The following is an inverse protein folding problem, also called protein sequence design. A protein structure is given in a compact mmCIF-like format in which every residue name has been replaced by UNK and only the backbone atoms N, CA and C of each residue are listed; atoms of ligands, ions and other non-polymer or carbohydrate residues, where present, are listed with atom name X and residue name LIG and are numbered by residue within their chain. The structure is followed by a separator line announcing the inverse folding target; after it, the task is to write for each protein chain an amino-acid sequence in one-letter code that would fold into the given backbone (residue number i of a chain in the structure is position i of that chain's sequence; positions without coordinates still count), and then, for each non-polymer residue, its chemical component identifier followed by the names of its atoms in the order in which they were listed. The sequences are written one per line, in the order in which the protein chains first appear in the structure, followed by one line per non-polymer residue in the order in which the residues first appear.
data_IF_797230745957
#
_entry.id   IF_797230745957
#
_cell.length_a   1.000
_cell.length_b   1.000
_cell.length_c   1.000
_cell.angle_alpha   90.00
_cell.angle_beta   90.00
_cell.angle_gamma   90.00
#
_symmetry.space_group_name_H-M   'P 1'
#
loop_
_entity.id
_entity.type
_entity.pdbx_description
1 polymer ?
#
# COMPACT_ATOMS: atom_id res chain seq x y z
N UNK A 1 -26.75 -29.93 24.92
CA UNK A 1 -26.93 -28.45 25.00
C UNK A 1 -26.38 -27.90 24.00
N UNK A 2 -26.73 -26.69 23.84
CA UNK A 2 -26.02 -26.51 22.38
C UNK A 2 -24.14 -25.94 22.93
N UNK A 3 -23.10 -26.92 22.40
CA UNK A 3 -22.00 -26.18 22.83
C UNK A 3 -21.44 -24.83 22.38
N UNK A 4 -21.08 -24.25 23.89
CA UNK A 4 -21.17 -22.62 23.63
C UNK A 4 -20.21 -22.03 22.47
N UNK A 5 -19.36 -22.91 21.62
CA UNK A 5 -18.79 -22.58 20.75
C UNK A 5 -19.66 -22.50 19.18
N UNK A 6 -21.12 -22.64 19.12
CA UNK A 6 -21.95 -22.60 18.39
C UNK A 6 -22.84 -20.93 18.42
N UNK A 7 -22.67 -20.48 19.49
CA UNK A 7 -22.70 -19.09 19.47
C UNK A 7 -21.84 -18.10 19.02
N UNK A 8 -20.83 -18.69 20.02
CA UNK A 8 -19.17 -17.73 19.34
C UNK A 8 -19.48 -17.68 18.20
N UNK A 9 -19.31 -18.61 16.95
CA UNK A 9 -19.43 -18.98 15.78
C UNK A 9 -20.80 -17.70 14.95
N UNK A 10 -21.89 -17.49 15.39
CA UNK A 10 -22.60 -16.47 15.08
C UNK A 10 -22.02 -15.56 15.17
N UNK A 11 -21.91 -14.88 16.60
CA UNK A 11 -21.30 -13.63 16.74
C UNK A 11 -20.03 -12.94 16.10
N UNK A 12 -19.15 -13.95 15.64
CA UNK A 12 -18.26 -13.77 14.75
C UNK A 12 -18.42 -13.44 13.36
N UNK A 13 -19.31 -14.21 12.70
CA UNK A 13 -19.66 -13.82 11.79
C UNK A 13 -20.38 -12.94 11.90
N UNK A 14 -21.20 -12.19 12.52
CA UNK A 14 -21.83 -11.45 13.03
C UNK A 14 -20.72 -9.62 12.93
N UNK A 15 -20.00 -10.14 13.68
CA UNK A 15 -18.86 -9.00 13.65
C UNK A 15 -18.31 -8.70 12.37
N UNK A 16 -17.29 -9.84 11.54
CA UNK A 16 -17.23 -9.74 10.40
C UNK A 16 -17.70 -8.71 9.77
N UNK A 17 -19.15 -9.06 9.67
CA UNK A 17 -20.15 -7.89 8.67
C UNK A 17 -20.27 -7.03 9.49
N UNK A 18 -20.08 -6.45 10.66
CA UNK A 18 -20.33 -4.91 11.28
C UNK A 18 -18.83 -4.02 10.87
N UNK A 19 -17.99 -4.76 11.50
CA UNK A 19 -16.20 -4.66 11.04
C UNK A 19 -16.51 -2.76 9.65
N UNK A 20 -17.14 -1.66 9.48
CA UNK A 20 -16.49 -1.23 8.72
C UNK A 20 -15.58 -0.72 8.83
N UNK A 21 -14.46 -0.68 7.68
CA UNK A 21 -13.20 -0.80 7.63
C UNK A 21 -12.80 0.26 8.21
N UNK A 22 -11.85 -0.07 9.25
CA UNK A 22 -11.17 1.04 9.76
C UNK A 22 -9.61 1.42 9.05
N UNK A 23 -9.95 1.95 7.44
CA UNK A 23 -8.54 1.90 6.84
C UNK A 23 -7.69 2.83 7.50
N UNK A 24 -6.49 1.91 8.05
CA UNK A 24 -5.78 3.26 8.62
C UNK A 24 -5.79 3.95 7.40
N UNK A 25 -5.70 5.57 8.05
CA UNK A 25 -5.54 6.30 7.04
C UNK A 25 -4.04 6.24 6.18
N UNK A 26 -4.03 5.45 4.89
CA UNK A 26 -3.18 5.65 3.89
C UNK A 26 -2.47 7.09 4.01
N UNK A 27 -0.90 6.90 4.21
CA UNK A 27 0.01 8.09 3.89
C UNK A 27 -0.75 8.29 2.12
N UNK A 28 -0.32 9.81 2.04
CA UNK A 28 -1.31 10.19 0.77
C UNK A 28 -0.03 11.36 0.59
N UNK A 29 0.52 10.77 -1.10
CA UNK A 29 1.44 11.55 -1.65
C UNK A 29 0.92 12.41 -2.64
N UNK A 30 0.78 13.41 -2.92
CA UNK A 30 0.14 14.24 -3.68
C UNK A 30 0.59 15.38 -4.62
N UNK A 31 0.15 14.97 -6.18
CA UNK A 31 0.61 16.57 -6.80
C UNK A 31 -0.25 16.90 -7.59
N UNK A 32 -0.81 18.06 -7.09
CA UNK A 32 -2.10 18.60 -7.93
C UNK A 32 -1.50 20.09 -8.58
N UNK A 33 -1.56 19.85 -9.62
CA UNK A 33 -0.84 20.90 -11.27
C UNK A 33 -1.34 22.62 -10.80
N UNK A 34 -1.71 22.68 -9.10
CA UNK A 34 -2.75 24.09 -9.03
C UNK A 34 -1.89 25.01 -8.96
N UNK A 35 -2.49 26.03 -8.95
CA UNK A 35 -2.27 27.68 -8.53
C UNK A 35 -3.16 28.16 -7.21
N UNK A 36 -4.40 28.31 -7.12
CA UNK A 36 -5.34 28.96 -6.71
C UNK A 36 -6.20 27.56 -5.92
N UNK A 37 -6.62 26.69 -6.50
CA UNK A 37 -7.86 25.96 -5.80
C UNK A 37 -7.09 24.16 -6.57
N UNK A 38 -7.33 23.72 -5.77
CA UNK A 38 -7.33 22.02 -5.87
C UNK A 38 -6.47 21.31 -5.17
N UNK A 39 -5.67 20.25 -4.90
CA UNK A 39 -5.06 19.60 -4.33
C UNK A 39 -3.56 20.31 -3.95
N UNK A 40 -3.23 20.56 -3.01
CA UNK A 40 -2.25 21.14 -2.22
C UNK A 40 -2.12 22.74 -3.03
N UNK A 41 -3.07 23.41 -2.84
CA UNK A 41 -3.34 25.24 -3.22
C UNK A 41 -2.96 25.56 -2.08
N UNK A 42 -2.46 26.25 -2.15
CA UNK A 42 -1.86 27.49 -0.56
C UNK A 42 -2.11 28.12 -1.23
N UNK A 43 -2.50 29.66 0.02
CA UNK A 43 -3.01 30.59 -0.33
C UNK A 43 -1.74 32.00 -1.13
N UNK A 44 -0.57 31.29 -1.00
CA UNK A 44 -0.07 32.01 -2.18
C UNK A 44 0.18 32.11 -3.63
N UNK A 45 -0.07 33.36 -4.12
CA UNK A 45 -0.06 33.06 -5.67
C UNK A 45 1.21 32.16 -6.37
N UNK A 46 0.74 31.53 -7.02
CA UNK A 46 1.95 30.71 -7.97
C UNK A 46 2.39 29.48 -7.31
N UNK A 47 1.80 28.85 -6.10
CA UNK A 47 2.65 27.87 -4.96
C UNK A 47 1.49 26.62 -5.03
N UNK A 48 2.24 25.65 -4.99
CA UNK A 48 3.41 25.31 -5.34
C UNK A 48 3.70 25.24 -6.70
N UNK A 49 2.90 24.90 -7.70
CA UNK A 49 3.03 25.80 -8.98
C UNK A 49 2.51 27.16 -9.80
N UNK A 50 3.38 27.79 -10.38
CA UNK A 50 2.97 28.59 -11.34
C UNK A 50 2.41 28.47 -12.43
N UNK A 51 1.27 28.71 -13.03
CA UNK A 51 0.26 28.55 -13.93
C UNK A 51 0.93 29.29 -15.36
N UNK A 52 0.74 28.96 -16.80
CA UNK A 52 1.49 29.32 -17.87
C UNK A 52 3.34 29.37 -17.85
N UNK A 53 3.52 28.44 -17.00
CA UNK A 53 5.21 28.31 -17.05
C UNK A 53 5.84 26.65 -16.60
N UNK A 54 7.08 26.52 -17.00
CA UNK A 54 7.74 24.95 -17.21
C UNK A 54 7.31 24.23 -16.04
N UNK A 55 7.21 23.37 -16.12
CA UNK A 55 6.92 22.23 -14.87
C UNK A 55 8.56 22.04 -14.27
N UNK A 56 9.37 21.88 -14.59
CA UNK A 56 10.73 22.20 -14.56
C UNK A 56 11.15 22.79 -13.02
N UNK A 57 11.10 22.19 -11.98
CA UNK A 57 11.59 22.63 -11.22
C UNK A 57 10.34 23.15 -9.87
N UNK A 58 8.87 22.64 -10.32
CA UNK A 58 8.41 23.12 -9.43
C UNK A 58 7.48 21.97 -8.22
N UNK A 59 6.50 21.93 -7.86
CA UNK A 59 6.09 21.11 -6.60
C UNK A 59 7.02 21.11 -5.19
N UNK A 60 8.28 21.21 -5.19
CA UNK A 60 9.16 21.10 -4.22
C UNK A 60 8.76 21.09 -2.71
N UNK A 61 7.73 22.10 -2.50
CA UNK A 61 7.40 22.25 -1.17
C UNK A 61 6.04 21.07 -0.65
N UNK A 62 5.97 19.90 -1.67
CA UNK A 62 4.55 19.20 -1.50
C UNK A 62 5.11 18.11 -0.66
N UNK A 63 4.30 17.32 0.45
CA UNK A 63 4.75 16.55 1.31
C UNK A 63 4.82 15.24 0.71
N UNK A 64 5.97 13.98 1.14
CA UNK A 64 6.23 12.94 0.61
C UNK A 64 6.96 12.72 -0.66
N UNK A 65 7.46 14.51 -1.71
CA UNK A 65 7.94 14.07 -2.82
C UNK A 65 9.51 14.33 -2.11
N UNK A 66 10.73 13.60 -2.80
CA UNK A 66 12.08 14.05 -2.64
C UNK A 66 12.50 15.00 -3.28
N UNK A 67 12.01 15.52 -4.21
CA UNK A 67 12.09 16.62 -4.87
C UNK A 67 11.16 17.05 -6.09
N UNK A 68 11.47 18.51 -6.76
CA UNK A 68 10.52 18.68 -7.64
C UNK A 68 10.03 18.31 -9.16
N UNK A 69 9.50 18.27 -9.64
CA UNK A 69 9.34 17.89 -11.08
C UNK A 69 10.51 18.04 -12.08
N UNK A 70 11.26 17.08 -12.52
CA UNK A 70 11.90 17.17 -13.61
C UNK A 70 11.67 16.67 -14.95
N UNK A 71 11.70 17.66 -15.74
CA UNK A 71 11.30 17.49 -17.41
C UNK A 71 12.62 17.10 -18.33
N UNK A 72 12.06 15.82 -18.74
CA UNK A 72 13.71 15.60 -19.78
C UNK A 72 13.16 14.10 -19.95
N UNK A 73 13.32 14.38 -21.43
CA UNK A 73 13.63 15.10 -22.51
C UNK A 73 12.15 16.25 -22.97
N UNK A 74 12.52 17.24 -23.55
CA UNK A 74 11.23 18.40 -24.25
C UNK A 74 10.65 19.26 -23.04
N UNK A 75 9.48 19.75 -23.52
CA UNK A 75 8.97 20.33 -22.24
C UNK A 75 7.84 20.06 -21.83
N UNK A 76 7.50 20.25 -20.48
CA UNK A 76 6.06 20.10 -20.70
C UNK A 76 5.79 21.83 -19.21
N UNK A 77 4.55 21.98 -19.32
CA UNK A 77 4.52 23.56 -18.94
C UNK A 77 2.84 23.20 -17.48
N UNK A 78 2.54 23.93 -16.49
CA UNK A 78 1.36 24.02 -16.34
C UNK A 78 0.78 25.01 -16.75
N UNK A 79 -0.63 24.52 -17.33
CA UNK A 79 -1.43 25.36 -17.92
C UNK A 79 -2.48 25.35 -17.34
N UNK A 80 -3.47 26.59 -17.22
CA UNK A 80 -4.80 26.77 -16.99
C UNK A 80 -5.72 25.45 -17.95
N UNK A 81 -6.69 24.88 -17.72
CA UNK A 81 -7.17 23.85 -18.16
C UNK A 81 -9.23 23.79 -18.07
N UNK A 82 -9.44 24.42 -19.21
CA UNK A 82 -10.84 24.79 -18.64
C UNK A 82 -11.75 23.16 -19.11
N UNK A 83 -12.28 23.27 -17.38
CA UNK A 83 -12.91 21.82 -17.17
C UNK A 83 -11.60 20.82 -16.70
N UNK A 84 -10.36 21.62 -15.70
CA UNK A 84 -9.46 20.93 -15.46
C UNK A 84 -10.46 19.90 -13.78
N UNK A 85 -10.00 18.63 -13.37
CA UNK A 85 -10.26 18.04 -12.73
C UNK A 85 -10.41 18.28 -11.33
N UNK A 86 -9.91 18.70 -10.46
CA UNK A 86 -9.47 19.38 -9.33
C UNK A 86 -8.59 20.32 -8.78
N UNK A 87 -8.93 21.08 -9.89
CA UNK A 87 -8.38 22.77 -9.82
C UNK A 87 -8.35 23.69 -10.90
N UNK A 88 -7.07 24.38 -10.98
CA UNK A 88 -7.16 25.67 -12.10
C UNK A 88 -6.10 25.50 -13.22
N UNK A 89 -5.17 24.24 -12.81
CA UNK A 89 -4.39 23.43 -13.56
C UNK A 89 -3.93 22.34 -13.71
N UNK A 90 -3.11 22.35 -15.06
CA UNK A 90 -2.61 20.62 -14.99
C UNK A 90 -1.10 21.02 -16.11
N UNK A 91 -0.42 19.71 -15.58
CA UNK A 91 0.82 19.39 -16.47
C UNK A 91 0.37 19.06 -17.86
N UNK A 92 0.60 20.29 -18.72
CA UNK A 92 0.67 19.64 -20.31
C UNK A 92 2.21 19.60 -20.94
N UNK A 93 1.91 18.03 -21.82
CA UNK A 93 3.24 17.80 -22.15
C UNK A 93 2.95 17.88 -24.16
N UNK A 94 3.61 19.29 -24.81
CA UNK A 94 3.73 19.52 -26.01
C UNK A 94 5.08 18.75 -26.64
N UNK A 95 4.82 19.18 -28.03
CA UNK A 95 5.77 18.93 -29.58
C UNK A 95 5.86 17.68 -29.25
N UNK A 96 7.11 16.93 -29.36
CA UNK A 96 7.91 15.64 -29.81
C UNK A 96 8.04 15.18 -28.72
N UNK A 97 9.13 14.26 -28.31
CA UNK A 97 9.36 13.62 -26.95
C UNK A 97 9.20 14.49 -25.73
N UNK A 98 8.42 14.43 -24.66
CA UNK A 98 8.46 15.30 -23.45
C UNK A 98 8.16 14.48 -22.79
N UNK A 99 8.54 14.35 -21.33
CA UNK A 99 8.50 13.56 -19.80
C UNK A 99 8.88 14.58 -18.68
N UNK A 100 8.19 14.10 -17.96
CA UNK A 100 8.59 14.40 -16.78
C UNK A 100 8.69 13.54 -15.72
N UNK A 101 9.66 13.24 -14.85
CA UNK A 101 9.70 12.34 -13.52
C UNK A 101 9.62 13.17 -12.21
N UNK A 102 9.10 12.45 -11.38
CA UNK A 102 9.22 12.65 -10.07
C UNK A 102 9.49 11.53 -9.06
N UNK A 103 10.34 11.66 -8.26
CA UNK A 103 10.52 10.54 -7.20
C UNK A 103 10.35 10.76 -5.53
N UNK A 104 9.35 10.31 -4.94
CA UNK A 104 8.97 10.34 -4.14
C UNK A 104 9.89 10.01 -2.46
N UNK A 105 9.56 10.53 -1.24
CA UNK A 105 10.81 11.16 -0.34
C UNK A 105 11.31 9.40 -0.15
N UNK A 106 10.63 8.44 0.38
CA UNK A 106 10.96 7.24 0.96
C UNK A 106 10.48 6.09 -0.35
N UNK A 107 11.39 5.16 -0.73
CA UNK A 107 11.26 3.82 -1.38
C UNK A 107 10.00 3.16 -1.11
N UNK A 108 8.89 3.08 -2.37
CA UNK A 108 7.35 2.35 -1.64
C UNK A 108 7.59 0.80 -1.56
N UNK A 109 8.16 0.44 -0.56
CA UNK A 109 8.19 -1.19 -0.26
C UNK A 109 7.20 -2.04 0.11
N UNK A 110 5.98 -1.46 0.14
CA UNK A 110 4.61 -2.44 0.82
C UNK A 110 3.77 -1.89 -0.40
N UNK A 111 2.73 -2.60 -0.62
CA UNK A 111 1.36 -2.62 -1.51
C UNK A 111 0.89 -1.04 -1.55
N UNK A 112 1.14 -0.14 -2.46
CA UNK A 112 0.34 1.13 -3.00
C UNK A 112 -0.15 1.06 -4.20
N UNK A 113 -1.40 2.07 -4.07
CA UNK A 113 -2.07 2.86 -5.10
C UNK A 113 -1.49 4.24 -6.13
N UNK A 114 -1.52 3.86 -7.40
CA UNK A 114 -0.63 5.20 -7.16
C UNK A 114 -2.11 5.56 -8.57
N UNK A 115 -2.88 6.42 -8.52
CA UNK A 115 -4.18 7.08 -9.57
C UNK A 115 -3.37 8.52 -9.81
N UNK A 116 -3.65 8.85 -11.12
CA UNK A 116 -3.76 10.22 -11.84
C UNK A 116 -4.80 10.23 -12.72
N UNK A 117 -5.30 10.96 -12.70
CA UNK A 117 -6.30 11.96 -14.90
C UNK A 117 -5.04 12.08 -15.67
N UNK A 118 -5.63 11.41 -16.47
CA UNK A 118 -5.28 11.72 -18.06
C UNK A 118 -6.18 12.41 -18.84
N UNK A 119 -6.08 13.56 -19.89
CA UNK A 119 -6.32 14.12 -21.06
C UNK A 119 -5.64 13.82 -21.78
N UNK A 120 -5.92 13.45 -23.09
CA UNK A 120 -5.70 13.26 -24.75
C UNK A 120 -6.54 13.87 -25.59
N UNK A 121 -6.53 15.25 -25.82
CA UNK A 121 -7.63 16.16 -26.38
C UNK A 121 -7.47 15.69 -28.16
N UNK A 122 -6.30 15.32 -28.67
CA UNK A 122 -6.54 14.90 -29.93
C UNK A 122 -5.85 13.64 -30.76
N UNK A 123 -5.11 13.70 -31.66
CA UNK A 123 -5.10 12.40 -32.28
C UNK A 123 -3.86 11.61 -31.77
N UNK A 124 -3.40 10.63 -31.68
CA UNK A 124 -2.36 10.18 -31.37
C UNK A 124 -1.45 9.45 -32.43
N UNK A 125 -0.05 9.69 -32.10
CA UNK A 125 0.69 9.57 -33.44
C UNK A 125 1.31 8.51 -33.32
N UNK A 126 2.17 7.76 -31.49
CA UNK A 126 2.65 7.14 -31.06
C UNK A 126 2.04 6.71 -29.66
N UNK A 127 2.41 6.82 -28.85
CA UNK A 127 2.04 6.36 -27.48
C UNK A 127 2.24 7.49 -26.21
N UNK A 128 1.16 7.74 -25.82
CA UNK A 128 1.55 8.31 -24.19
C UNK A 128 1.42 7.13 -23.04
N UNK A 129 2.91 7.75 -22.22
CA UNK A 129 3.10 6.28 -21.70
C UNK A 129 3.46 6.86 -19.98
N UNK A 130 2.92 6.45 -18.77
CA UNK A 130 2.64 6.29 -17.72
C UNK A 130 3.95 5.14 -17.11
N UNK A 131 4.20 5.83 -16.34
CA UNK A 131 5.70 4.70 -15.72
C UNK A 131 5.57 5.04 -14.01
N UNK A 132 5.51 3.70 -13.12
CA UNK A 132 6.28 3.86 -11.94
C UNK A 132 7.34 2.84 -11.96
N UNK A 133 8.64 3.34 -11.75
CA UNK A 133 9.83 2.90 -11.79
C UNK A 133 10.95 3.40 -10.09
N UNK A 134 12.18 2.73 -10.96
CA UNK A 134 13.55 3.27 -9.83
C UNK A 134 14.04 4.20 -9.94
N UNK A 135 14.13 4.94 -9.51
CA UNK A 135 15.30 6.35 -9.91
C UNK A 135 16.27 6.34 -10.34
N UNK A 136 16.71 5.27 -9.66
CA UNK A 136 18.22 4.70 -9.62
C UNK A 136 18.55 4.08 -10.81
N UNK A 137 17.84 3.06 -11.17
CA UNK A 137 17.95 2.37 -11.94
C UNK A 137 17.59 2.82 -13.67
N UNK A 138 18.10 2.62 -15.12
CA UNK A 138 18.17 2.60 -16.26
C UNK A 138 17.64 2.31 -17.36
N UNK A 139 16.60 2.45 -17.97
CA UNK A 139 16.15 1.77 -18.58
C UNK A 139 15.14 1.05 -18.84
N UNK A 140 14.71 -0.19 -19.68
CA UNK A 140 13.57 -1.41 -18.83
C UNK A 140 13.27 -1.73 -18.22
N UNK A 141 14.95 -1.90 -17.02
CA UNK A 141 14.87 -3.15 -16.31
C UNK A 141 14.43 -2.40 -14.78
N UNK A 142 14.12 -0.72 -14.61
CA UNK A 142 14.11 0.24 -13.82
C UNK A 142 12.49 -0.24 -13.65
N UNK A 143 11.92 -0.38 -14.49
CA UNK A 143 10.53 -0.46 -14.81
C UNK A 143 9.55 -1.04 -13.99
N UNK A 144 8.76 -0.97 -13.02
CA UNK A 144 7.79 -1.87 -12.31
C UNK A 144 6.51 -2.28 -13.14
N UNK A 145 5.96 -0.64 -13.48
CA UNK A 145 4.53 -0.58 -14.03
C UNK A 145 4.57 0.22 -15.30
N UNK A 146 4.31 -0.27 -16.64
CA UNK A 146 3.89 0.85 -17.84
C UNK A 146 2.34 0.03 -18.08
N UNK A 147 1.83 1.56 -18.06
CA UNK A 147 0.28 2.30 -19.01
C UNK A 147 0.67 2.48 -20.24
N UNK A 148 0.38 2.13 -22.00
CA UNK A 148 0.54 2.94 -22.98
C UNK A 148 -0.65 3.38 -23.18
N UNK A 149 -1.02 4.32 -23.91
CA UNK A 149 -2.00 4.90 -24.85
C UNK A 149 -1.66 4.97 -25.99
N UNK A 150 -2.10 4.40 -27.21
CA UNK A 150 -1.96 4.14 -28.61
C UNK A 150 -2.22 5.38 -29.85
N UNK A 151 -2.14 4.96 -30.71
CA UNK A 151 -3.07 6.14 -31.78
C UNK A 151 -4.18 5.75 -32.00
N UNK A 152 -4.88 4.87 -31.05
CA UNK A 152 -6.58 5.18 -31.56
C UNK A 152 -7.54 5.05 -30.33
N UNK A 153 -6.79 5.39 -29.81
CA UNK A 153 -6.71 5.59 -28.07
C UNK A 153 -6.73 4.55 -26.99
N UNK A 154 -6.34 3.50 -27.59
CA UNK A 154 -6.83 1.99 -26.75
C UNK A 154 -5.27 2.16 -25.75
N UNK A 155 -6.06 1.49 -24.14
CA UNK A 155 -5.27 1.15 -23.67
C UNK A 155 -4.33 -0.14 -23.23
N UNK A 156 -2.83 0.17 -22.83
CA UNK A 156 -2.77 -1.43 -23.06
C UNK A 156 -1.77 -1.00 -22.13
N UNK A 157 -1.04 -2.37 -21.30
CA UNK A 157 -0.07 -2.44 -20.00
C UNK A 157 0.89 -3.71 -20.46
N UNK A 158 1.73 -3.28 -19.81
CA UNK A 158 3.31 -4.60 -20.19
C UNK A 158 3.06 -5.15 -18.95
N UNK A 159 2.87 -6.42 -18.99
CA UNK A 159 3.23 -7.38 -18.34
C UNK A 159 4.17 -8.21 -18.83
N UNK A 160 5.10 -8.30 -17.53
CA UNK A 160 6.72 -9.17 -17.82
C UNK A 160 8.09 -8.73 -18.94
N UNK A 161 7.06 -7.60 -19.76
CA UNK A 161 8.09 -6.81 -20.47
C UNK A 161 7.39 -7.10 -21.66
N UNK A 162 6.03 -7.37 -22.02
CA UNK A 162 5.59 -7.64 -22.81
C UNK A 162 4.16 -6.79 -23.24
N UNK A 163 3.36 -6.22 -24.32
CA UNK A 163 2.61 -5.32 -24.04
C UNK A 163 0.84 -6.49 -24.16
N UNK A 164 0.15 -6.16 -23.35
CA UNK A 164 -1.47 -6.80 -23.60
C UNK A 164 -1.67 -5.90 -23.68
N UNK A 165 -3.11 -6.35 -24.36
CA UNK A 165 -4.40 -5.52 -24.92
C UNK A 165 -5.42 -5.18 -23.59
N UNK A 166 -5.86 -4.39 -22.98
CA UNK A 166 -6.51 -4.48 -22.30
C UNK A 166 -8.44 -4.31 -22.50
N UNK A 167 -8.78 -4.08 -24.27
CA UNK A 167 -9.56 -3.64 -24.50
C UNK A 167 -10.68 -2.51 -24.15
N UNK A 168 -10.03 -1.40 -23.46
CA UNK A 168 -10.44 -0.29 -22.63
C UNK A 168 -9.25 0.90 -23.36
N UNK A 169 -10.51 1.63 -23.98
CA UNK A 169 -10.28 3.09 -24.26
C UNK A 169 -10.45 4.59 -23.80
N UNK A 170 -9.86 5.35 -24.24
CA UNK A 170 -10.09 6.76 -23.36
C UNK A 170 -10.57 7.57 -24.43
N UNK A 171 -11.95 8.17 -24.24
CA UNK A 171 -12.55 9.33 -24.77
C UNK A 171 -11.51 10.57 -25.00
N UNK A 172 -10.95 10.83 -26.61
CA UNK A 172 -10.40 11.98 -26.51
C UNK A 172 -11.14 13.12 -25.64
N UNK A 173 -10.15 14.52 -25.30
CA UNK A 173 -10.14 15.67 -24.74
C UNK A 173 -11.42 15.72 -23.22
N UNK A 174 -11.16 14.30 -22.77
CA UNK A 174 -12.00 13.83 -21.42
C UNK A 174 -11.03 13.58 -20.32
N UNK A 175 -10.70 14.02 -19.25
CA UNK A 175 -10.20 13.09 -18.35
C UNK A 175 -10.42 11.87 -18.21
N UNK A 176 -9.67 10.80 -17.64
CA UNK A 176 -9.54 9.95 -17.16
C UNK A 176 -9.26 9.40 -16.10
N UNK A 177 -9.62 8.84 -15.43
CA UNK A 177 -9.21 8.05 -14.03
C UNK A 177 -8.28 7.06 -14.15
N UNK A 178 -7.04 6.63 -13.99
CA UNK A 178 -6.07 5.78 -13.82
C UNK A 178 -5.63 5.32 -12.39
N UNK A 179 -5.68 4.21 -12.36
CA UNK A 179 -5.26 3.60 -11.36
C UNK A 179 -4.58 2.36 -11.49
N UNK A 180 -3.53 2.63 -10.71
CA UNK A 180 -2.65 0.64 -10.86
C UNK A 180 -2.39 0.71 -8.91
N UNK A 181 -2.49 -0.48 -8.95
CA UNK A 181 -2.20 -0.87 -7.83
C UNK A 181 -0.97 -1.92 -7.64
N UNK A 182 0.33 -1.52 -7.01
CA UNK A 182 1.91 -1.85 -7.28
C UNK A 182 1.97 -2.82 -6.12
N UNK A 183 2.33 -4.01 -6.06
CA UNK A 183 2.81 -5.28 -4.72
C UNK A 183 4.57 -5.23 -4.96
N UNK A 184 5.47 -4.46 -4.66
CA UNK A 184 6.85 -4.53 -5.01
C UNK A 184 7.17 -5.98 -4.23
N UNK A 185 6.62 -6.66 -3.47
CA UNK A 185 7.02 -7.80 -2.52
C UNK A 185 6.96 -9.00 -3.60
N UNK A 186 5.19 -9.21 -3.79
CA UNK A 186 5.27 -10.44 -4.99
C UNK A 186 5.82 -9.50 -6.83
N UNK A 187 5.96 -8.54 -6.99
CA UNK A 187 6.51 -8.01 -8.12
C UNK A 187 5.62 -8.30 -9.12
N UNK A 188 3.87 -7.94 -8.65
CA UNK A 188 3.00 -7.68 -9.18
C UNK A 188 2.02 -6.40 -9.09
N UNK A 189 0.96 -6.11 -10.32
CA UNK A 189 0.20 -5.12 -10.21
C UNK A 189 -0.93 -5.34 -10.63
N UNK A 190 -2.20 -4.19 -10.53
CA UNK A 190 -2.81 -4.39 -11.30
C UNK A 190 -3.52 -2.98 -11.58
N UNK A 191 -4.67 -2.94 -12.92
CA UNK A 191 -4.76 -1.89 -13.47
C UNK A 191 -6.14 -1.61 -13.67
N UNK A 192 -6.53 -0.16 -13.56
CA UNK A 192 -8.44 -0.24 -13.76
C UNK A 192 -8.08 1.92 -14.10
N UNK A 193 -9.11 1.65 -15.34
CA UNK A 193 -9.68 2.90 -16.08
C UNK A 193 -11.12 3.00 -15.44
N UNK A 194 -11.22 4.30 -15.08
CA UNK A 194 -12.62 5.02 -14.69
C UNK A 194 -13.15 4.15 -13.56
N UNK A 195 -12.02 3.18 -12.91
CA UNK A 195 -12.75 2.34 -11.74
C UNK A 195 -13.08 1.22 -12.22
N UNK A 196 -12.71 0.68 -13.53
CA UNK A 196 -12.78 -1.11 -14.25
C UNK A 196 -11.78 -1.21 -14.49
N UNK A 197 -11.43 -2.53 -13.26
CA UNK A 197 -10.34 -3.20 -13.27
C UNK A 197 -10.27 -4.20 -14.85
N UNK A 198 -8.91 -3.83 -15.50
CA UNK A 198 -8.58 -4.90 -16.30
C UNK A 198 -8.60 -6.66 -15.89
N UNK A 199 -9.23 -7.25 -16.42
CA UNK A 199 -9.14 -8.48 -15.81
C UNK A 199 -8.20 -9.45 -16.67
N UNK A 200 -7.18 -9.58 -16.40
CA UNK A 200 -5.81 -9.82 -16.77
C UNK A 200 -6.03 -11.52 -17.26
N UNK A 201 -5.40 -12.51 -17.71
CA UNK A 201 -5.43 -13.58 -17.58
C UNK A 201 -4.59 -14.08 -17.23
N UNK A 202 -3.71 -13.53 -16.15
CA UNK A 202 -2.85 -13.97 -15.64
C UNK A 202 -2.19 -12.45 -14.46
N UNK A 203 -1.72 -12.69 -12.80
CA UNK A 203 -1.55 -11.26 -12.84
C UNK A 203 -0.43 -10.85 -13.00
N UNK A 204 -0.33 -9.15 -13.45
CA UNK A 204 0.51 -8.78 -14.22
C UNK A 204 2.02 -8.66 -13.83
N UNK A 205 3.01 -8.72 -14.15
CA UNK A 205 4.45 -8.72 -13.65
C UNK A 205 4.80 -7.76 -13.93
N UNK A 206 5.88 -7.25 -13.41
CA UNK A 206 6.95 -5.94 -12.93
C UNK A 206 7.16 -6.27 -14.31
N UNK A 207 7.55 -5.01 -15.29
CA UNK A 207 7.96 -4.99 -16.54
C UNK A 207 10.06 -5.43 -16.90
N UNK A 208 10.29 -4.85 -16.08
CA UNK A 208 11.59 -4.80 -15.36
C UNK A 208 11.79 -5.61 -13.94
N UNK A 209 13.24 -5.21 -13.54
CA UNK A 209 13.57 -5.80 -12.16
C UNK A 209 14.08 -4.81 -11.34
N UNK A 210 13.10 -3.97 -10.76
CA UNK A 210 13.81 -2.71 -10.11
C UNK A 210 14.06 -2.62 -8.61
N UNK A 211 15.38 -2.17 -7.91
CA UNK A 211 15.89 -2.96 -6.76
C UNK A 211 14.91 -1.72 -5.74
N UNK A 212 14.00 -1.17 -6.02
CA UNK A 212 13.11 -0.31 -5.54
C UNK A 212 12.14 0.58 -6.48
N UNK A 213 10.89 0.95 -5.82
CA UNK A 213 9.90 1.80 -6.32
C UNK A 213 9.67 2.83 -5.63
N UNK A 214 9.96 3.54 -6.90
CA UNK A 214 10.06 5.11 -5.90
C UNK A 214 9.93 6.57 -7.22
N UNK A 215 9.89 6.38 -7.91
CA UNK A 215 9.56 7.67 -9.21
C UNK A 215 7.91 7.24 -10.29
N UNK A 216 7.28 8.18 -9.95
CA UNK A 216 6.23 8.02 -11.10
C UNK A 216 7.13 9.17 -12.58
N UNK A 217 6.63 8.27 -13.63
CA UNK A 217 6.87 9.61 -15.04
C UNK A 217 5.73 9.19 -15.69
N UNK A 218 5.40 10.46 -16.83
CA UNK A 218 4.75 10.63 -17.74
C UNK A 218 5.14 11.37 -18.68
N UNK A 219 5.15 10.31 -20.29
CA UNK A 219 5.91 10.49 -21.66
C UNK A 219 5.15 10.73 -21.99
N UNK A 220 4.83 11.87 -23.06
CA UNK A 220 4.10 11.93 -24.31
C UNK A 220 5.55 11.79 -25.50
N UNK A 221 5.29 10.12 -26.10
CA UNK A 221 6.22 9.87 -27.06
C UNK A 221 6.23 10.18 -28.80
N UNK A 222 6.27 11.63 -29.03
CA UNK A 222 5.98 11.77 -30.14
C UNK A 222 4.44 11.71 -30.60
N UNK A 223 3.87 11.91 -29.52
CA UNK A 223 2.09 11.23 -29.47
C UNK A 223 1.33 12.15 -29.68
N UNK A 224 1.34 12.81 -29.11
CA UNK A 224 0.20 13.86 -28.93
C UNK A 224 0.06 14.86 -29.25
N UNK A 225 0.16 15.66 -30.59
CA UNK A 225 0.43 17.04 -31.34
C UNK A 225 -0.20 18.36 -30.68
N UNK A 226 -1.08 18.08 -30.34
CA UNK A 226 -2.09 18.82 -29.76
C UNK A 226 -2.07 18.74 -27.75
N UNK A 227 -0.82 18.00 -27.37
CA UNK A 227 -0.40 17.72 -25.98
C UNK A 227 -1.11 16.39 -25.23
N UNK A 228 -0.74 16.29 -24.19
CA UNK A 228 -1.48 15.11 -23.34
C UNK A 228 -1.46 16.04 -21.93
N UNK A 229 -2.12 15.96 -20.50
CA UNK A 229 -2.54 16.21 -19.93
C UNK A 229 -2.56 15.51 -18.74
N UNK A 230 -1.37 15.81 -17.69
CA UNK A 230 -1.48 15.11 -16.18
C UNK A 230 -2.04 15.91 -15.12
N UNK A 231 -2.87 15.36 -14.43
CA UNK A 231 -3.71 15.80 -13.38
C UNK A 231 -3.60 15.17 -12.48
N UNK A 232 -3.73 15.52 -11.15
CA UNK A 232 -3.96 14.55 -9.60
C UNK A 232 -2.90 13.78 -9.69
N UNK A 233 -2.27 13.68 -9.43
CA UNK A 233 -1.11 12.60 -9.16
C UNK A 233 -1.11 12.15 -7.70
N UNK A 234 -1.83 11.19 -7.28
CA UNK A 234 -1.94 10.63 -5.87
C UNK A 234 -1.88 9.21 -5.68
N UNK A 235 -0.50 8.86 -4.79
CA UNK A 235 -0.22 7.92 -4.38
C UNK A 235 -0.36 7.59 -2.65
N UNK A 236 -1.30 6.52 -2.63
CA UNK A 236 -1.85 6.22 -1.87
C UNK A 236 -1.13 5.00 -1.12
N UNK A 237 -0.25 4.69 -0.11
CA UNK A 237 0.76 3.76 0.66
C UNK A 237 0.03 2.86 1.48
N UNK A 238 -0.29 1.75 1.73
CA UNK A 238 -0.23 0.84 2.73
C UNK A 238 -1.82 0.62 2.56
N UNK A 239 -2.47 0.43 0.98
CA UNK A 239 -3.62 0.65 1.01
C UNK A 239 -4.18 -0.83 0.81
N UNK A 240 -3.17 -2.39 1.44
CA UNK A 240 -4.30 -3.43 1.81
C UNK A 240 -3.20 -3.56 3.80
N UNK A 241 -2.99 -2.42 4.12
CA UNK A 241 -2.83 -2.62 5.58
C UNK A 241 -3.93 -3.10 6.43
N UNK A 242 -4.06 -3.87 6.75
CA UNK A 242 -5.06 -4.46 7.72
C UNK A 242 -4.51 -3.50 9.23
N UNK A 243 -5.52 -3.35 10.11
CA UNK A 243 -5.03 -2.60 11.07
C UNK A 243 -4.95 -3.73 12.37
N UNK A 244 -4.09 -3.98 12.97
CA UNK A 244 -3.75 -4.69 13.93
C UNK A 244 -5.23 -6.07 14.35
N UNK A 245 -6.54 -5.60 14.58
CA UNK A 245 -7.46 -5.87 15.07
C UNK A 245 -8.01 -6.57 13.68
N UNK A 246 -8.32 -5.82 12.07
CA UNK A 246 -8.47 -6.75 11.06
C UNK A 246 -8.10 -7.79 10.75
N UNK A 247 -6.65 -7.42 11.13
CA UNK A 247 -5.50 -9.19 10.81
C UNK A 247 -5.87 -9.83 11.77
N UNK A 248 -5.72 -10.02 13.17
CA UNK A 248 -6.12 -11.03 14.37
C UNK A 248 -7.46 -11.22 13.80
N UNK A 249 -8.84 -10.53 13.19
CA UNK A 249 -10.25 -11.19 12.91
C UNK A 249 -9.79 -11.76 11.37
N UNK A 250 -9.00 -11.82 10.49
CA UNK A 250 -8.46 -12.40 9.28
C UNK A 250 -8.11 -13.84 10.10
N UNK A 251 -7.29 -13.73 10.49
CA UNK A 251 -6.83 -15.06 11.22
C UNK A 251 -7.77 -15.87 11.78
N UNK A 252 -8.27 -15.12 12.64
CA UNK A 252 -9.47 -16.01 13.45
C UNK A 252 -11.13 -16.93 12.59
N UNK A 253 -10.87 -15.92 11.27
CA UNK A 253 -12.01 -16.83 10.39
C UNK A 253 -10.90 -17.92 9.57
N UNK A 254 -10.07 -17.48 9.30
CA UNK A 254 -8.91 -18.87 8.56
C UNK A 254 -8.80 -19.67 9.69
N UNK A 255 -8.61 -19.66 11.28
CA UNK A 255 -8.52 -21.00 12.00
C UNK A 255 -9.56 -21.59 11.92
N UNK A 256 -11.32 -20.46 12.11
CA UNK A 256 -12.35 -21.50 11.77
C UNK A 256 -12.60 -22.41 10.62
N UNK A 257 -11.79 -22.02 9.46
CA UNK A 257 -12.08 -22.65 8.09
C UNK A 257 -11.29 -23.50 8.24
N UNK A 258 -10.37 -23.48 8.89
CA UNK A 258 -9.47 -25.03 9.35
C UNK A 258 -10.18 -26.27 10.08
N UNK A 259 -10.87 -25.81 11.46
CA UNK A 259 -11.99 -26.43 12.27
C UNK A 259 -13.34 -27.00 11.36
N UNK A 260 -13.50 -26.30 9.99
CA UNK A 260 -14.19 -26.44 9.56
C UNK A 260 -14.36 -27.69 8.58
N UNK A 261 -12.60 -27.66 8.45
CA UNK A 261 -12.20 -28.89 7.06
C UNK A 261 -11.98 -29.98 7.49
N UNK A 262 -12.35 -30.11 8.65
CA UNK A 262 -11.90 -31.54 9.70
C UNK A 262 -13.08 -31.78 10.78
N UNK A 263 -14.65 -31.82 10.48
CA UNK A 263 -15.20 -31.20 11.73
C UNK A 263 -15.37 -32.90 12.68
N UNK A 264 -14.47 -33.52 12.63
CA UNK A 264 -13.97 -35.40 12.88
C UNK A 264 -13.18 -34.90 14.21
N UNK A 265 -12.13 -33.85 13.93
CA UNK A 265 -10.90 -34.10 14.48
C UNK A 265 -11.03 -33.35 15.87
N UNK A 266 -11.79 -33.95 16.70
CA UNK A 266 -11.96 -32.97 18.35
C UNK A 266 -10.62 -32.56 19.09
N UNK A 267 -9.80 -33.17 18.71
CA UNK A 267 -8.19 -32.42 19.15
C UNK A 267 -7.79 -31.01 18.62
N UNK A 268 -7.75 -31.70 17.25
CA UNK A 268 -7.53 -30.03 16.17
C UNK A 268 -8.47 -28.87 16.73
N UNK A 269 -9.90 -29.58 16.62
CA UNK A 269 -11.05 -28.24 17.11
C UNK A 269 -10.30 -27.39 18.76
N UNK A 270 -10.54 -28.81 19.56
CA UNK A 270 -10.39 -28.30 20.89
C UNK A 270 -9.11 -27.18 21.50
N UNK A 271 -7.76 -27.39 20.44
CA UNK A 271 -6.56 -26.34 20.53
C UNK A 271 -6.66 -25.48 19.48
N UNK A 272 -7.93 -25.66 18.49
CA UNK A 272 -7.82 -24.01 17.76
C UNK A 272 -8.59 -23.41 18.21
N UNK A 273 -10.02 -24.13 18.97
CA UNK A 273 -10.78 -22.86 19.69
C UNK A 273 -9.83 -22.43 21.02
N UNK A 274 -9.04 -22.92 21.82
CA UNK A 274 -8.30 -21.93 22.58
C UNK A 274 -7.32 -20.98 22.05
N UNK A 275 -6.96 -21.16 20.79
CA UNK A 275 -6.50 -20.17 19.97
C UNK A 275 -7.01 -19.09 19.64
N UNK A 276 -8.36 -18.94 19.21
CA UNK A 276 -9.71 -18.27 18.90
C UNK A 276 -9.83 -17.77 20.25
N UNK A 277 -9.92 -18.38 21.11
CA UNK A 277 -10.10 -17.46 22.50
C UNK A 277 -9.01 -16.42 22.72
N UNK A 278 -8.16 -16.90 22.56
CA UNK A 278 -6.80 -15.77 22.97
C UNK A 278 -6.68 -14.58 21.79
N UNK A 279 -7.48 -14.73 20.49
CA UNK A 279 -7.63 -13.73 19.71
C UNK A 279 -8.88 -12.82 20.10
N UNK A 280 -9.87 -13.49 20.26
CA UNK A 280 -10.93 -12.24 20.84
C UNK A 280 -10.25 -11.67 22.18
N UNK A 281 -9.83 -12.40 23.21
CA UNK A 281 -9.33 -11.90 24.22
C UNK A 281 -8.17 -10.24 23.78
N UNK A 282 -7.37 -10.68 22.77
CA UNK A 282 -6.79 -9.57 22.07
C UNK A 282 -7.39 -8.89 21.45
N UNK A 283 -8.65 -8.67 20.83
CA UNK A 283 -9.45 -7.65 20.22
C UNK A 283 -9.89 -7.05 21.48
N UNK A 284 -10.46 -7.84 22.61
CA UNK A 284 -11.19 -7.07 23.99
C UNK A 284 -10.04 -6.14 24.66
N UNK A 285 -8.79 -6.31 24.54
CA UNK A 285 -7.64 -5.19 24.88
C UNK A 285 -7.47 -4.30 24.14
N UNK A 286 -7.30 -4.63 22.64
CA UNK A 286 -7.13 -3.59 21.95
C UNK A 286 -8.84 -2.60 21.36
N UNK A 287 -9.58 -3.18 22.04
CA UNK A 287 -10.96 -2.08 22.48
C UNK A 287 -11.19 -1.05 23.27
N UNK A 288 -9.96 -1.30 24.44
CA UNK A 288 -9.65 -0.28 25.40
C UNK A 288 -9.99 0.84 25.31
N UNK A 289 -10.18 2.12 25.76
CA UNK A 289 -9.60 3.45 25.74
C UNK A 289 -8.65 4.15 27.21
N UNK A 290 -7.08 4.23 26.89
CA UNK A 290 -6.87 3.71 25.87
C UNK A 290 -6.51 2.24 26.05
N UNK A 291 -6.34 1.96 24.19
CA UNK A 291 -6.11 0.62 23.90
C UNK A 291 -5.39 -0.19 25.04
N UNK A 292 -5.42 -1.65 25.76
CA UNK A 292 -3.66 -1.87 26.28
C UNK A 292 -3.30 -3.11 25.22
N UNK A 293 -2.28 -2.28 24.69
CA UNK A 293 -1.05 -2.90 23.52
C UNK A 293 -0.48 -4.41 24.05
N UNK A 294 0.06 -3.86 25.15
CA UNK A 294 0.78 -5.43 26.28
C UNK A 294 0.03 -6.23 26.45
N UNK A 295 -1.27 -6.36 27.14
CA UNK A 295 -2.07 -7.18 27.14
C UNK A 295 -2.38 -7.80 25.55
N UNK A 296 -3.04 -7.11 24.86
CA UNK A 296 -3.03 -7.69 23.44
C UNK A 296 -2.14 -8.46 23.20
N UNK A 297 -1.13 -8.14 22.86
CA UNK A 297 0.50 -8.63 22.72
C UNK A 297 0.73 -9.89 23.48
N UNK A 298 0.44 -9.94 24.46
CA UNK A 298 0.17 -10.73 25.76
C UNK A 298 -0.45 -12.51 25.00
N UNK A 299 -1.36 -12.39 24.52
CA UNK A 299 -2.70 -12.29 23.67
C UNK A 299 -2.09 -13.47 23.19
N UNK A 300 -1.79 -12.82 22.21
CA UNK A 300 -1.18 -12.91 20.93
C UNK A 300 -0.13 -13.87 20.87
N UNK A 301 1.01 -13.52 21.83
CA UNK A 301 1.79 -14.74 22.40
C UNK A 301 1.54 -15.97 23.02
N UNK A 302 0.06 -16.15 23.44
CA UNK A 302 -0.58 -17.33 23.98
C UNK A 302 -0.98 -18.00 22.46
N UNK A 303 -1.82 -17.18 21.86
CA UNK A 303 -2.05 -18.10 20.35
C UNK A 303 -1.65 -18.47 19.58
N UNK A 304 -0.19 -17.84 19.51
CA UNK A 304 0.91 -18.44 19.00
C UNK A 304 1.77 -19.74 18.79
N UNK A 305 2.42 -19.57 20.66
CA UNK A 305 2.52 -20.99 21.17
C UNK A 305 1.28 -21.69 21.04
N UNK A 306 0.50 -21.43 21.13
CA UNK A 306 -1.13 -22.74 20.83
C UNK A 306 -0.57 -23.35 19.66
N UNK A 307 -0.77 -22.36 18.58
CA UNK A 307 -0.66 -23.26 17.42
C UNK A 307 1.19 -23.47 17.27
N UNK A 308 1.94 -22.87 17.75
CA UNK A 308 3.03 -23.62 18.11
C UNK A 308 2.85 -25.47 18.14
N UNK A 309 2.20 -25.55 19.42
CA UNK A 309 2.07 -26.92 19.89
C UNK A 309 1.36 -27.61 19.09
N UNK A 310 0.14 -26.98 18.25
CA UNK A 310 -0.98 -27.72 17.34
C UNK A 310 -0.12 -28.19 15.91
N UNK A 311 1.40 -27.50 15.76
CA UNK A 311 2.01 -27.88 14.71
C UNK A 311 2.85 -29.07 14.99
N UNK A 312 3.50 -28.95 16.09
CA UNK A 312 4.20 -29.81 16.86
C UNK A 312 3.49 -31.45 16.94
N UNK A 313 2.43 -31.74 17.34
CA UNK A 313 1.35 -32.59 17.78
C UNK A 313 1.13 -32.94 15.89
N UNK A 314 1.27 -32.34 14.84
CA UNK A 314 0.78 -32.65 13.43
C UNK A 314 -0.68 -32.62 13.74
N UNK A 315 -0.91 -32.08 14.39
CA UNK A 315 -2.63 -31.19 14.03
C UNK A 315 -3.10 -30.42 13.00
N UNK A 316 -2.22 -29.31 12.85
CA UNK A 316 -2.13 -28.47 11.57
C UNK A 316 -0.60 -28.50 10.61
N UNK A 317 -0.79 -28.64 9.84
CA UNK A 317 -0.16 -28.94 8.36
C UNK A 317 1.18 -27.56 8.87
N UNK A 318 2.57 -28.20 8.79
CA UNK A 318 3.27 -26.86 9.34
C UNK A 318 3.40 -25.76 8.35
N UNK A 319 2.55 -25.99 6.67
CA UNK A 319 3.36 -24.60 6.26
C UNK A 319 1.91 -23.94 6.79
N UNK A 320 0.70 -23.97 6.70
CA UNK A 320 -0.54 -23.20 7.46
C UNK A 320 -0.05 -22.62 8.57
N UNK A 321 0.55 -23.95 9.40
CA UNK A 321 0.76 -23.20 10.96
C UNK A 321 1.49 -21.95 10.37
N UNK A 322 2.51 -22.54 10.74
CA UNK A 322 4.22 -21.32 9.86
C UNK A 322 2.67 -19.64 9.57
N UNK A 323 2.39 -20.05 8.41
CA UNK A 323 1.69 -18.76 8.07
C UNK A 323 0.59 -18.19 8.63
N UNK A 324 0.04 -18.70 9.59
CA UNK A 324 -0.59 -18.49 10.55
C UNK A 324 -0.54 -17.06 12.12
N UNK A 325 0.97 -18.22 12.20
CA UNK A 325 1.76 -17.63 13.49
C UNK A 325 3.00 -16.21 12.63
N UNK A 326 3.21 -16.49 11.69
CA UNK A 326 3.80 -14.89 11.15
C UNK A 326 2.85 -13.83 11.00
N UNK A 327 1.87 -14.29 10.71
CA UNK A 327 0.42 -12.75 10.71
C UNK A 327 0.62 -12.83 12.06
N UNK A 328 -0.06 -13.78 13.16
CA UNK A 328 0.11 -13.15 14.30
C UNK A 328 1.10 -12.11 14.52
N UNK A 329 2.83 -12.55 14.37
CA UNK A 329 3.69 -12.30 14.71
C UNK A 329 3.74 -10.65 14.26
N UNK A 330 3.02 -10.76 12.72
CA UNK A 330 3.48 -9.24 12.26
C UNK A 330 2.54 -8.75 12.86
N UNK A 331 1.28 -8.80 13.27
CA UNK A 331 0.30 -7.96 14.22
C UNK A 331 1.14 -7.78 15.38
N UNK A 332 1.74 -7.97 16.29
CA UNK A 332 2.89 -7.97 17.37
C UNK A 332 3.39 -6.67 16.94
N UNK A 333 4.42 -6.92 16.30
CA UNK A 333 5.64 -6.56 15.86
C UNK A 333 5.12 -4.86 15.23
N UNK A 334 4.03 -4.76 14.46
CA UNK A 334 3.02 -3.38 13.84
C UNK A 334 2.73 -2.69 15.60
N UNK A 335 2.48 -3.48 16.52
CA UNK A 335 1.84 -2.56 17.65
C UNK A 335 2.80 -2.25 18.46
N UNK A 336 4.09 -2.47 18.20
CA UNK A 336 5.39 -2.16 18.62
C UNK A 336 5.97 -0.90 18.31
N UNK A 337 6.02 -1.17 16.46
CA UNK A 337 6.35 0.01 15.43
C UNK A 337 5.62 1.24 15.93
N UNK A 338 4.36 1.46 15.69
CA UNK A 338 3.39 1.98 16.09
C UNK A 338 3.65 2.98 17.21
N UNK A 339 4.08 1.90 18.55
CA UNK A 339 4.48 2.37 20.01
C UNK A 339 5.47 3.36 19.53
N UNK A 340 6.66 2.92 19.27
CA UNK A 340 7.96 3.34 18.80
C UNK A 340 7.68 4.44 17.96
N UNK A 341 7.30 4.52 16.95
CA UNK A 341 6.84 6.36 16.34
C UNK A 341 5.99 7.10 17.00
N UNK A 342 5.28 6.74 17.64
CA UNK A 342 4.50 7.48 19.21
C UNK A 342 5.52 8.00 20.06
N UNK A 343 6.43 7.45 20.79
CA UNK A 343 7.50 7.97 21.74
C UNK A 343 8.26 8.41 20.42
N UNK A 344 8.78 8.41 19.42
CA UNK A 344 10.25 9.63 19.02
C UNK A 344 9.21 10.77 18.58
N UNK A 345 7.38 10.54 18.16
CA UNK A 345 7.10 12.14 17.82
C UNK A 345 7.08 12.79 19.06
N UNK A 346 6.66 12.40 19.96
CA UNK A 346 6.55 12.94 21.13
C UNK A 346 8.00 13.66 22.22
N UNK A 347 9.22 13.18 21.33
CA UNK A 347 10.50 13.17 21.97
C UNK A 347 10.52 12.50 23.50
N UNK A 348 9.86 11.02 23.54
CA UNK A 348 10.41 10.62 24.70
C UNK A 348 11.55 9.83 24.92
N UNK A 349 11.93 9.81 25.80
CA UNK A 349 13.10 8.96 26.34
C UNK A 349 14.13 8.74 24.89
N UNK A 350 15.26 9.15 24.91
CA UNK A 350 15.90 8.29 23.25
C UNK A 350 17.17 7.01 24.00
N UNK A 351 17.36 7.09 25.34
CA UNK A 351 17.63 5.75 25.53
C UNK A 351 16.95 4.14 25.81
N UNK A 352 15.54 4.54 26.04
CA UNK A 352 14.21 3.55 26.28
C UNK A 352 13.63 3.75 24.44
N UNK A 353 14.00 4.35 23.82
CA UNK A 353 13.82 4.58 22.35
C UNK A 353 15.10 3.58 21.60
N UNK A 354 16.01 3.64 21.84
CA UNK A 354 17.01 2.91 21.68
C UNK A 354 17.00 1.62 21.80
N UNK A 355 16.53 1.07 23.17
CA UNK A 355 16.41 -0.21 23.82
C UNK A 355 15.15 -1.05 23.05
N UNK A 356 13.83 -0.09 22.89
CA UNK A 356 12.88 -0.27 22.02
C UNK A 356 13.27 -1.05 20.57
N UNK A 357 14.06 -0.52 19.58
CA UNK A 357 14.09 -0.74 18.55
C UNK A 357 15.35 -1.91 18.21
N UNK A 358 16.19 -2.39 19.66
CA UNK A 358 16.98 -3.00 19.70
C UNK A 358 15.91 -4.61 19.70
N UNK A 359 15.18 -4.25 20.38
CA UNK A 359 14.22 -5.60 20.67
C UNK A 359 13.54 -5.59 19.42
N UNK A 360 12.63 -4.88 18.64
CA UNK A 360 11.91 -4.69 17.27
C UNK A 360 13.00 -5.89 16.40
N UNK A 361 14.26 -5.27 15.99
CA UNK A 361 15.30 -5.98 15.52
C UNK A 361 15.72 -7.03 15.86
N UNK A 362 15.49 -7.32 17.16
CA UNK A 362 16.08 -9.14 17.45
C UNK A 362 14.12 -9.76 17.25
N UNK A 363 13.58 -9.31 17.53
CA UNK A 363 12.10 -9.97 16.77
C UNK A 363 12.12 -10.22 15.25
N UNK A 364 12.41 -9.36 14.23
CA UNK A 364 12.49 -9.30 13.00
C UNK A 364 13.93 -10.59 12.86
N UNK A 365 14.89 -10.77 13.27
CA UNK A 365 15.72 -12.17 13.55
C UNK A 365 15.14 -13.20 13.85
N UNK A 366 14.69 -13.15 14.92
CA UNK A 366 13.59 -14.58 15.44
C UNK A 366 12.31 -15.05 14.48
N UNK A 367 11.95 -13.96 14.11
CA UNK A 367 10.73 -13.87 12.94
C UNK A 367 11.65 -14.99 12.00
N UNK A 368 12.42 -14.42 11.29
CA UNK A 368 13.26 -15.15 10.23
C UNK A 368 13.81 -16.40 10.54
N UNK A 369 13.77 -16.62 11.60
CA UNK A 369 13.85 -17.91 11.82
C UNK A 369 13.09 -19.04 12.35
N UNK A 370 11.74 -18.14 11.47
CA UNK A 370 10.53 -19.34 12.46
C UNK A 370 10.18 -19.70 13.93
N UNK A 371 10.94 -18.92 14.97
CA UNK A 371 11.41 -18.52 16.53
C UNK A 371 9.72 -18.19 16.55
N UNK A 372 8.87 -17.82 16.28
CA UNK A 372 7.44 -17.40 15.78
C UNK A 372 7.61 -16.43 17.54
N UNK A 373 6.95 -17.49 18.52
CA UNK A 373 6.77 -16.89 19.46
C UNK A 373 7.66 -16.36 20.50
N UNK A 374 8.96 -16.46 20.59
CA UNK A 374 10.23 -15.72 20.95
C UNK A 374 10.11 -14.16 20.29
N UNK A 375 9.79 -14.57 18.56
CA UNK A 375 9.41 -13.10 18.05
C UNK A 375 8.68 -12.31 18.81
N UNK A 376 7.35 -12.69 19.27
CA UNK A 376 6.31 -11.96 19.99
C UNK A 376 6.65 -11.45 21.22
N UNK A 377 7.64 -12.24 21.52
CA UNK A 377 7.99 -11.92 23.21
C UNK A 377 9.42 -11.03 23.11
N UNK A 378 9.81 -10.81 21.66
CA UNK A 378 10.95 -9.27 21.57
C UNK A 378 9.89 -8.37 21.81
N UNK A 379 8.97 -8.29 20.44
CA UNK A 379 7.88 -7.28 20.26
C UNK A 379 7.43 -7.06 21.15
N UNK A 380 6.96 -8.15 22.06
CA UNK A 380 6.26 -7.36 23.44
C UNK A 380 6.85 -6.22 24.17
N UNK A 381 8.64 -6.83 24.57
CA UNK A 381 9.30 -6.30 25.10
C UNK A 381 10.20 -4.77 25.05
N UNK A 382 10.04 -4.97 23.28
CA UNK A 382 10.06 -3.40 22.24
C UNK A 382 8.82 -2.64 22.84
N UNK A 383 7.71 -2.61 22.66
CA UNK A 383 6.05 -2.10 22.87
C UNK A 383 6.10 -1.76 24.50
N UNK A 384 6.72 -2.69 25.03
CA UNK A 384 6.58 -2.21 26.85
C UNK A 384 7.89 -1.38 26.61
N UNK A 385 8.97 -1.11 26.50
CA UNK A 385 10.18 0.03 26.36
C UNK A 385 9.84 1.02 25.50
N UNK A 386 8.84 1.14 24.41
CA UNK A 386 8.68 2.32 23.73
C UNK A 386 7.39 3.06 24.20
N UNK A 387 6.28 2.51 25.40
CA UNK A 387 5.19 2.84 26.05
C UNK A 387 6.04 3.56 27.50
N UNK A 388 7.07 3.11 27.92
CA UNK A 388 8.05 3.70 29.44
C UNK A 388 8.27 5.10 28.69
N UNK A 389 9.04 4.79 27.34
CA UNK A 389 9.84 6.33 27.13
C UNK A 389 8.87 7.45 27.07
N UNK A 390 7.51 7.28 27.48
CA UNK A 390 6.16 8.85 27.18
C UNK A 390 6.35 9.08 28.59
#
# INVERSE_FOLDING_TARGET
MPHPFRIALTFLTAVLLSFQQSTVQADTIQSGFNDATGINSDGTPNSPFTLDSSLQGQGGAEPGWAAPWVVSPGSAEVLSVSGGFEGDGAAAFFGNTAAATRAVASPLESRFRVTFRVMIPGPITRDVIFRVQDSTGRGINAIAVQVNVESDFRVRVVDGGSAEETGIFLTPGTFHNVTVEVDPVTKTWIFFLDGVQFNAPDPLDFRGNPTQVDEVQFLNEIAAPDGSFLDAVIIETEIDKLSPEEQIMQTAADILDLIAADPNNEELADKLEDVLSELMDALDELEKTPPDNQAAVGKIEGAVGDLEAAVEDELVDAVVGFDLMDQLTEVARELADEAITTAVDLGGDPDEIDEALEFLDEGDALRLLGEFKDAVSAYKDALAKAEGAL
#
